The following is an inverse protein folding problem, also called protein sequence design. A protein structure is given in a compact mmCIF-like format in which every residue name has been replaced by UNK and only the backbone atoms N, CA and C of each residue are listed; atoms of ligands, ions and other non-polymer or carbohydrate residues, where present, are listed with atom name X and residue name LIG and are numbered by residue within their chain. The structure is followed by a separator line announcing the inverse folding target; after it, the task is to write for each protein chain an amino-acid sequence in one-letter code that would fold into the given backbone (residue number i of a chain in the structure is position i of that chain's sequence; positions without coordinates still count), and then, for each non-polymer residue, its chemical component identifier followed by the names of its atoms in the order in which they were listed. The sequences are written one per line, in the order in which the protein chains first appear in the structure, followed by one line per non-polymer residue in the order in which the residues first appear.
data_IF_196438514679
#
_entry.id   IF_196438514679
#
_cell.length_a   1.000
_cell.length_b   1.000
_cell.length_c   1.000
_cell.angle_alpha   90.00
_cell.angle_beta   90.00
_cell.angle_gamma   90.00
#
_symmetry.space_group_name_H-M   'P 1'
#
loop_
_entity.id
_entity.type
_entity.pdbx_description
1 polymer ?
#
# COMPACT_ATOMS: atom_id res chain seq x y z
N UNK A 1 10.03 6.31 16.57
CA UNK A 1 9.85 5.72 18.17
C UNK A 1 8.57 6.07 18.72
N UNK A 2 7.35 5.53 18.90
CA UNK A 2 6.08 5.87 19.08
C UNK A 2 6.00 7.09 20.45
N UNK A 3 5.38 7.50 20.42
CA UNK A 3 5.01 8.63 21.71
C UNK A 3 3.60 8.16 22.18
N UNK A 4 2.68 7.80 21.65
CA UNK A 4 1.38 7.49 22.18
C UNK A 4 1.20 6.52 21.09
N UNK A 5 0.10 5.44 21.61
CA UNK A 5 -0.16 3.88 20.52
C UNK A 5 -1.44 3.34 22.12
N UNK A 6 -2.49 3.42 20.95
CA UNK A 6 -4.39 2.85 21.41
C UNK A 6 -4.43 2.61 20.75
N UNK A 7 -5.13 0.84 20.91
CA UNK A 7 -5.80 0.16 20.03
C UNK A 7 -7.51 -0.51 20.85
N UNK A 8 -8.17 0.24 19.79
CA UNK A 8 -9.51 0.03 19.93
C UNK A 8 -10.13 -0.73 18.84
N UNK A 9 -10.87 -2.10 19.42
CA UNK A 9 -11.65 -3.00 18.73
C UNK A 9 -12.90 -2.35 18.76
N UNK A 10 -14.20 -2.34 17.69
CA UNK A 10 -15.27 -1.80 17.33
C UNK A 10 -15.92 -2.49 15.76
N UNK A 11 -17.05 -2.94 15.84
CA UNK A 11 -17.93 -4.41 15.08
C UNK A 11 -16.71 -4.80 14.56
N UNK A 12 -15.63 -5.42 14.85
CA UNK A 12 -14.75 -6.57 14.22
C UNK A 12 -13.60 -5.64 13.23
N UNK A 13 -13.40 -4.39 13.37
CA UNK A 13 -12.65 -3.89 13.37
C UNK A 13 -11.35 -3.54 13.79
N UNK A 14 -9.71 -3.56 13.80
CA UNK A 14 -9.01 -3.41 14.80
C UNK A 14 -8.30 -1.71 14.44
N UNK A 15 -9.02 -0.87 15.53
CA UNK A 15 -8.59 0.52 15.04
C UNK A 15 -6.99 1.12 15.95
N UNK A 16 -6.14 1.16 15.49
CA UNK A 16 -5.00 1.75 15.96
C UNK A 16 -4.15 3.12 15.95
N UNK A 17 -4.59 3.66 16.82
CA UNK A 17 -4.53 5.55 16.87
C UNK A 17 -2.98 5.33 17.53
N UNK A 18 -2.29 6.28 16.61
CA UNK A 18 -0.91 6.26 16.60
C UNK A 18 -0.05 8.12 16.33
N UNK A 19 0.49 8.47 17.45
CA UNK A 19 1.39 9.55 17.17
C UNK A 19 2.85 9.26 17.61
N UNK A 20 3.83 9.50 16.51
CA UNK A 20 5.19 9.39 16.37
C UNK A 20 5.95 10.63 17.51
N UNK A 21 6.83 10.03 18.18
CA UNK A 21 7.82 11.17 18.91
C UNK A 21 8.50 12.20 17.15
N UNK A 22 8.49 13.48 17.77
CA UNK A 22 9.06 14.65 16.79
C UNK A 22 10.41 13.87 16.90
N UNK A 23 10.80 13.42 15.90
CA UNK A 23 12.04 13.58 15.41
C UNK A 23 13.11 15.03 14.34
N UNK A 24 13.80 15.01 14.65
CA UNK A 24 15.29 16.01 14.06
C UNK A 24 14.69 15.85 12.79
N UNK A 25 14.24 16.95 11.77
CA UNK A 25 14.27 16.86 10.60
C UNK A 25 14.15 18.50 9.86
N UNK A 26 14.54 18.43 8.73
CA UNK A 26 15.16 19.76 7.56
C UNK A 26 14.05 19.62 7.03
N UNK A 27 14.09 21.07 6.34
CA UNK A 27 13.49 21.57 5.27
C UNK A 27 13.51 20.66 4.25
N UNK A 28 13.22 20.42 3.14
CA UNK A 28 13.46 19.80 2.23
C UNK A 28 14.02 20.23 0.83
N UNK A 29 12.94 21.78 0.73
CA UNK A 29 13.30 22.63 -0.39
C UNK A 29 14.93 23.52 -0.05
N UNK A 30 15.18 23.65 1.44
CA UNK A 30 16.35 24.80 1.77
C UNK A 30 17.38 23.78 2.79
N UNK A 31 17.01 23.45 3.26
CA UNK A 31 17.81 22.15 4.43
C UNK A 31 18.20 23.14 5.83
N UNK A 32 16.69 24.02 5.78
CA UNK A 32 17.37 24.98 6.95
C UNK A 32 16.20 23.84 8.20
N UNK A 33 16.76 23.74 9.62
CA UNK A 33 15.99 23.10 10.39
C UNK A 33 15.00 24.17 11.07
N UNK A 34 14.86 25.50 11.12
CA UNK A 34 14.06 26.23 11.34
C UNK A 34 12.27 25.74 11.17
N UNK A 35 11.81 24.72 11.69
CA UNK A 35 10.43 24.75 11.21
C UNK A 35 9.70 24.88 12.90
N UNK A 36 8.49 25.08 12.30
CA UNK A 36 7.36 25.21 13.33
C UNK A 36 6.26 23.87 12.61
N UNK A 37 5.56 23.42 13.64
CA UNK A 37 3.81 22.55 13.36
C UNK A 37 3.51 23.19 12.75
N UNK A 38 2.32 23.38 11.61
CA UNK A 38 1.24 24.16 11.06
C UNK A 38 0.18 23.83 11.83
N UNK A 39 0.24 22.23 11.58
CA UNK A 39 -1.20 21.51 11.69
C UNK A 39 -0.63 19.84 12.13
N UNK A 40 -2.07 19.17 12.72
CA UNK A 40 -1.88 17.90 12.73
C UNK A 40 -2.85 17.21 12.11
N UNK A 41 -2.78 16.47 10.93
CA UNK A 41 -4.01 15.55 10.04
C UNK A 41 -3.72 14.12 10.61
N UNK A 42 -4.58 13.40 10.84
CA UNK A 42 -5.03 12.22 10.70
C UNK A 42 -5.33 11.30 9.48
N UNK A 43 -4.06 10.40 9.55
CA UNK A 43 -4.21 9.47 7.95
C UNK A 43 -4.45 8.61 8.39
N UNK A 44 -5.48 7.90 7.71
CA UNK A 44 -6.07 6.70 7.60
C UNK A 44 -5.66 5.83 6.58
N UNK A 45 -5.09 4.78 7.25
CA UNK A 45 -4.30 3.63 6.74
C UNK A 45 -5.07 2.12 6.62
N UNK A 46 -5.18 1.86 5.71
CA UNK A 46 -5.56 0.41 5.78
C UNK A 46 -4.12 -0.55 6.20
N UNK A 47 -4.76 -1.48 7.19
CA UNK A 47 -3.40 -2.32 7.77
C UNK A 47 -4.35 -4.23 7.59
N UNK A 48 -3.34 -4.55 7.91
CA UNK A 48 -3.30 -6.07 8.03
C UNK A 48 -2.60 -6.90 8.82
N UNK A 49 -2.18 -6.56 9.96
CA UNK A 49 -1.30 -7.75 10.59
C UNK A 49 -2.00 -9.28 10.26
N UNK A 50 -3.18 -9.56 10.63
CA UNK A 50 -3.81 -10.55 10.86
C UNK A 50 -4.35 -11.16 10.16
N UNK A 51 -4.02 -11.66 8.95
CA UNK A 51 -5.39 -12.56 8.22
C UNK A 51 -6.81 -12.78 8.59
N UNK A 52 -7.67 -11.94 7.62
CA UNK A 52 -9.52 -11.96 7.92
C UNK A 52 -9.49 -11.13 9.15
N UNK A 53 -8.57 -10.09 9.38
CA UNK A 53 -9.46 -9.36 10.47
C UNK A 53 -8.72 -7.85 9.94
N UNK A 54 -9.90 -6.82 9.37
CA UNK A 54 -9.35 -5.99 9.31
C UNK A 54 -8.65 -4.81 10.05
N UNK A 55 -7.83 -4.11 10.08
CA UNK A 55 -7.52 -3.27 10.76
C UNK A 55 -6.94 -2.02 10.25
N UNK A 56 -7.11 -0.53 10.67
CA UNK A 56 -7.21 0.57 10.46
C UNK A 56 -6.09 1.45 10.91
N UNK A 57 -5.02 1.59 10.70
CA UNK A 57 -4.54 3.13 11.60
C UNK A 57 -4.57 4.48 11.13
N UNK A 58 -4.91 4.68 12.31
CA UNK A 58 -4.83 6.67 12.38
C UNK A 58 -3.77 7.24 12.97
N UNK A 59 -2.79 7.09 11.93
CA UNK A 59 -2.06 7.81 12.23
C UNK A 59 -1.83 9.73 12.40
N UNK A 60 -1.47 10.22 13.22
CA UNK A 60 -1.48 11.69 13.59
C UNK A 60 -0.13 12.25 13.07
N UNK A 61 -0.44 12.75 12.01
CA UNK A 61 0.44 13.35 10.69
C UNK A 61 1.18 14.71 11.39
N UNK A 62 2.33 15.15 11.20
CA UNK A 62 2.56 16.36 11.63
C UNK A 62 2.60 17.23 10.08
N UNK A 63 2.11 18.38 9.80
CA UNK A 63 2.66 18.83 8.89
C UNK A 63 3.50 20.65 8.98
N UNK A 64 4.46 20.57 9.05
CA UNK A 64 5.34 21.55 9.06
C UNK A 64 5.47 22.77 8.12
N UNK A 65 5.77 23.80 8.69
CA UNK A 65 6.37 24.98 7.24
C UNK A 65 7.94 25.41 7.89
N UNK A 66 8.25 25.84 7.26
CA UNK A 66 9.93 26.34 6.97
C UNK A 66 9.96 27.91 7.54
N UNK A 67 10.16 28.30 8.64
CA UNK A 67 10.70 30.13 8.41
C UNK A 67 11.16 30.75 7.29
N UNK A 68 12.59 29.78 7.00
CA UNK A 68 13.20 30.25 6.15
C UNK A 68 12.59 30.66 4.61
N UNK A 69 12.05 29.50 3.83
CA UNK A 69 11.49 29.70 2.54
C UNK A 69 10.32 29.15 2.24
N UNK A 70 9.83 29.24 3.55
CA UNK A 70 7.96 29.23 3.48
C UNK A 70 6.73 27.83 3.01
N UNK A 71 7.94 27.07 2.66
CA UNK A 71 7.85 25.58 2.18
C UNK A 71 6.64 25.18 2.99
N UNK A 72 5.87 24.51 2.81
CA UNK A 72 5.04 23.49 3.86
C UNK A 72 5.18 21.88 3.36
N UNK A 73 5.36 21.00 4.73
CA UNK A 73 5.99 19.12 4.08
C UNK A 73 5.48 18.97 4.97
N UNK A 74 4.92 17.22 5.01
CA UNK A 74 4.79 16.53 5.85
C UNK A 74 5.72 15.74 6.90
N UNK A 75 5.57 15.42 7.53
CA UNK A 75 6.33 14.02 8.15
C UNK A 75 6.00 13.42 7.10
N UNK A 76 7.55 12.15 7.44
CA UNK A 76 7.79 11.13 6.86
C UNK A 76 7.02 10.05 7.55
N UNK A 77 6.06 9.52 6.54
CA UNK A 77 5.38 8.49 7.04
C UNK A 77 5.77 7.20 7.20
N UNK A 78 5.99 6.45 7.87
CA UNK A 78 6.41 4.97 8.02
C UNK A 78 5.49 3.90 7.86
N UNK A 79 4.10 4.33 8.08
CA UNK A 79 3.64 3.25 7.78
C UNK A 79 2.94 2.89 6.22
N UNK A 80 2.87 4.00 5.45
CA UNK A 80 2.71 3.74 4.17
C UNK A 80 3.34 4.54 2.74
N UNK A 81 3.91 3.92 1.59
CA UNK A 81 4.82 4.45 0.58
C UNK A 81 3.88 5.56 0.23
N UNK A 82 4.34 7.28 0.28
CA UNK A 82 4.02 8.63 0.11
C UNK A 82 2.58 8.83 0.15
N UNK A 83 1.53 8.91 -0.42
CA UNK A 83 0.09 9.04 -0.31
C UNK A 83 -1.17 8.14 0.00
N UNK A 84 -0.39 6.75 -0.22
CA UNK A 84 -1.33 5.55 -0.29
C UNK A 84 -1.79 5.37 0.94
N UNK A 85 -3.05 4.93 1.20
CA UNK A 85 -4.18 4.54 2.19
C UNK A 85 -3.65 2.97 2.29
N UNK A 86 -2.67 2.28 1.76
CA UNK A 86 -2.69 0.74 2.48
C UNK A 86 -1.22 1.32 2.84
N UNK A 87 -1.04 0.10 3.77
CA UNK A 87 0.22 -0.01 4.71
C UNK A 87 1.22 -0.97 3.39
N UNK A 88 2.52 -0.51 3.93
CA UNK A 88 3.90 -1.10 3.33
C UNK A 88 3.57 -2.54 3.12
N UNK A 89 3.11 -3.24 4.81
CA UNK A 89 3.04 -4.35 5.25
C UNK A 89 2.02 -5.15 4.54
N UNK A 90 0.92 -4.89 4.09
CA UNK A 90 -0.34 -5.43 2.81
C UNK A 90 0.41 -5.60 1.67
N UNK A 91 1.27 -4.74 1.20
CA UNK A 91 1.70 -4.61 0.03
C UNK A 91 2.34 -6.09 -0.21
N UNK A 92 3.48 -6.17 0.92
CA UNK A 92 4.51 -6.91 1.23
C UNK A 92 4.13 -8.78 1.43
N UNK A 93 2.66 -8.65 1.80
CA UNK A 93 1.67 -9.85 1.99
C UNK A 93 1.27 -10.22 0.61
N UNK A 94 0.63 -9.01 0.09
CA UNK A 94 -0.39 -9.75 -1.34
C UNK A 94 0.57 -10.23 -1.78
N UNK A 95 2.38 -9.35 -1.96
CA UNK A 95 2.91 -9.89 -3.33
C UNK A 95 3.84 -11.36 -3.12
N UNK A 96 3.63 -11.32 -1.66
CA UNK A 96 4.24 -13.29 -1.24
C UNK A 96 2.94 -13.89 -1.51
N UNK A 97 1.72 -13.44 -1.10
CA UNK A 97 0.19 -14.29 -1.71
C UNK A 97 0.17 -14.74 -3.33
N UNK A 98 0.36 -13.80 -3.38
CA UNK A 98 0.85 -13.83 -5.29
C UNK A 98 1.50 -14.94 -5.74
N UNK A 99 2.73 -15.15 -5.05
CA UNK A 99 3.11 -16.79 -5.25
C UNK A 99 2.75 -17.98 -5.13
N UNK A 100 1.43 -17.74 -4.43
CA UNK A 100 0.63 -19.26 -4.30
C UNK A 100 -0.72 -19.65 -5.61
N UNK A 101 0.06 -20.33 -6.82
CA UNK A 101 -0.83 -20.48 -7.94
C UNK A 101 -2.22 -20.98 -7.66
N UNK A 102 -2.46 -21.62 -6.26
CA UNK A 102 -3.95 -21.58 -5.85
C UNK A 102 -4.78 -20.44 -5.32
N UNK A 103 -4.07 -19.56 -5.13
CA UNK A 103 -5.00 -18.06 -4.61
C UNK A 103 -4.91 -17.41 -5.99
N UNK A 104 -6.50 -16.75 -6.14
CA UNK A 104 -6.68 -15.87 -6.84
C UNK A 104 -6.40 -14.27 -6.14
N UNK A 105 -7.00 -13.64 -7.08
CA UNK A 105 -6.74 -12.15 -6.89
C UNK A 105 -8.18 -11.41 -5.92
N UNK A 106 -9.16 -12.32 -6.34
CA UNK A 106 -10.56 -12.63 -5.63
C UNK A 106 -10.09 -12.85 -3.66
N UNK A 107 -9.80 -14.03 -3.68
CA UNK A 107 -9.11 -14.54 -2.16
C UNK A 107 -8.24 -13.81 -1.84
N UNK A 108 -6.94 -13.38 -2.46
CA UNK A 108 -6.29 -12.21 -1.21
C UNK A 108 -7.21 -10.89 -1.22
N UNK A 109 -7.72 -10.35 -1.89
CA UNK A 109 -8.59 -9.00 -1.90
C UNK A 109 -9.17 -9.57 -0.70
N UNK A 110 -9.89 -10.42 -0.62
CA UNK A 110 -11.03 -11.10 0.66
C UNK A 110 -9.81 -10.83 2.03
N UNK A 111 -8.96 -11.72 1.42
CA UNK A 111 -8.18 -11.64 2.94
C UNK A 111 -7.26 -10.78 3.42
N UNK A 112 -7.21 -9.38 2.84
CA UNK A 112 -6.74 -8.33 3.37
C UNK A 112 -7.81 -7.52 2.99
N UNK A 113 -8.34 -7.15 3.13
CA UNK A 113 -9.83 -6.44 2.74
C UNK A 113 -9.59 -4.94 2.00
N UNK A 114 -9.13 -5.44 0.96
CA UNK A 114 -9.01 -4.34 -0.31
C UNK A 114 -9.17 -4.71 -1.04
N UNK A 115 -9.74 -4.41 -2.56
CA UNK A 115 -10.16 -4.57 -3.59
C UNK A 115 -9.53 -5.34 -4.35
N UNK A 116 -10.29 -6.05 -5.52
CA UNK A 116 -8.92 -7.11 -6.37
C UNK A 116 -8.22 -5.52 -7.40
N UNK A 117 -9.15 -4.63 -7.45
CA UNK A 117 -8.16 -3.35 -8.29
C UNK A 117 -6.93 -2.92 -7.56
N UNK A 118 -7.23 -3.26 -5.99
CA UNK A 118 -5.74 -2.68 -5.50
C UNK A 118 -4.61 -3.70 -5.50
N UNK A 119 -4.89 -5.22 -5.52
CA UNK A 119 -4.38 -6.37 -5.64
C UNK A 119 -3.74 -6.02 -6.95
N UNK A 120 -4.34 -5.70 -8.43
CA UNK A 120 -3.67 -5.94 -9.35
C UNK A 120 -2.35 -4.29 -9.29
N UNK A 121 -3.32 -3.02 -8.82
CA UNK A 121 -2.00 -2.22 -8.66
C UNK A 121 -1.01 -2.33 -8.06
N UNK A 122 -1.05 -3.09 -7.02
CA UNK A 122 0.00 -3.56 -6.31
C UNK A 122 1.01 -4.56 -7.04
N UNK A 123 0.01 -5.39 -7.83
CA UNK A 123 1.23 -6.18 -8.58
C UNK A 123 1.87 -5.80 -9.76
N UNK A 124 1.47 -4.98 -10.00
CA UNK A 124 1.42 -3.69 -11.51
C UNK A 124 2.31 -3.15 -11.30
N UNK A 125 2.87 -2.56 -9.73
CA UNK A 125 3.83 -1.72 -9.49
C UNK A 125 5.06 -2.64 -9.61
N UNK A 126 5.47 -3.72 -9.10
CA UNK A 126 6.78 -4.35 -8.64
C UNK A 126 6.91 -5.32 -9.92
N UNK A 127 5.84 -5.64 -10.54
CA UNK A 127 6.69 -6.97 -11.20
C UNK A 127 6.51 -6.11 -12.50
N UNK A 128 7.74 -5.67 -13.62
CA UNK A 128 8.17 -5.32 -14.24
C UNK A 128 8.47 -5.92 -15.37
N UNK A 129 7.44 -6.60 -16.20
CA UNK A 129 7.67 -7.47 -17.03
C UNK A 129 8.43 -6.48 -18.24
N UNK A 130 9.99 -7.34 -18.49
CA UNK A 130 10.73 -6.27 -19.28
C UNK A 130 9.82 -7.19 -20.94
N UNK A 131 9.18 -6.25 -22.02
CA UNK A 131 8.80 -7.15 -23.01
C UNK A 131 9.77 -7.18 -23.81
N UNK A 132 10.48 -8.56 -23.64
CA UNK A 132 11.31 -8.99 -24.23
C UNK A 132 10.77 -9.10 -25.94
N UNK A 133 11.35 -9.01 -26.98
CA UNK A 133 10.71 -9.28 -28.40
C UNK A 133 10.57 -10.70 -28.32
N UNK A 134 9.19 -10.68 -29.34
CA UNK A 134 8.47 -11.97 -29.11
C UNK A 134 8.65 -12.61 -29.92
N UNK A 135 8.96 -13.83 -29.30
CA UNK A 135 10.02 -15.26 -29.94
C UNK A 135 9.24 -15.77 -31.65
N UNK A 136 10.46 -16.13 -31.92
CA UNK A 136 10.30 -16.31 -33.56
C UNK A 136 9.24 -17.07 -34.02
N UNK A 137 8.42 -17.92 -32.63
CA UNK A 137 7.82 -18.87 -33.33
C UNK A 137 6.74 -18.99 -31.69
N UNK A 138 5.35 -18.15 -32.11
CA UNK A 138 4.51 -18.16 -31.09
C UNK A 138 3.36 -19.30 -31.40
N UNK A 139 3.27 -19.88 -30.27
CA UNK A 139 2.04 -21.11 -30.32
C UNK A 139 0.81 -20.51 -29.68
N UNK A 140 -0.24 -20.99 -30.27
CA UNK A 140 -1.42 -20.37 -29.92
C UNK A 140 -2.72 -21.10 -29.53
N UNK A 141 -2.80 -21.89 -28.40
CA UNK A 141 -3.89 -22.62 -28.49
C UNK A 141 -5.24 -22.42 -27.73
N UNK A 142 -6.27 -22.42 -28.41
CA UNK A 142 -7.89 -22.15 -28.36
C UNK A 142 -8.35 -23.44 -27.65
N UNK A 143 -8.44 -23.06 -26.26
CA UNK A 143 -10.03 -24.24 -25.85
C UNK A 143 -10.84 -23.79 -26.19
N UNK A 144 -11.95 -24.57 -26.60
CA UNK A 144 -13.76 -24.72 -26.96
C UNK A 144 -14.04 -24.99 -25.88
N UNK A 145 -14.71 -24.49 -24.50
CA UNK A 145 -15.55 -25.48 -23.49
C UNK A 145 -16.75 -24.77 -24.31
N UNK A 146 -17.67 -26.13 -24.22
CA UNK A 146 -19.05 -26.14 -24.99
C UNK A 146 -20.09 -25.25 -24.25
N UNK A 147 -19.61 -24.19 -23.64
CA UNK A 147 -20.53 -23.44 -22.59
C UNK A 147 -20.39 -22.00 -22.82
N UNK A 148 -18.99 -21.72 -22.25
CA UNK A 148 -18.54 -20.71 -22.32
C UNK A 148 -17.16 -20.25 -23.21
N UNK A 149 -17.17 -19.09 -24.20
CA UNK A 149 -15.84 -19.59 -24.68
C UNK A 149 -14.73 -18.45 -24.05
N UNK A 150 -13.49 -19.10 -23.55
CA UNK A 150 -12.95 -18.11 -22.84
C UNK A 150 -11.80 -18.45 -24.10
N UNK A 151 -10.99 -17.60 -24.82
CA UNK A 151 -9.89 -18.16 -25.30
C UNK A 151 -8.99 -17.93 -24.39
N UNK A 152 -7.87 -18.48 -24.20
CA UNK A 152 -6.66 -18.67 -23.53
C UNK A 152 -5.57 -18.51 -24.65
N UNK A 153 -5.09 -17.60 -24.40
CA UNK A 153 -3.64 -17.74 -25.37
C UNK A 153 -2.38 -17.48 -24.42
N UNK A 154 -1.81 -19.49 -24.99
CA UNK A 154 -0.36 -19.69 -24.25
C UNK A 154 0.84 -18.99 -24.86
N UNK A 155 0.97 -18.70 -24.39
CA UNK A 155 2.84 -18.06 -25.16
C UNK A 155 4.34 -19.29 -24.62
N UNK A 156 4.32 -20.04 -25.28
CA UNK A 156 5.56 -21.19 -25.17
C UNK A 156 7.01 -20.53 -25.91
#
# INVERSE_FOLDING_TARGET
MILSYEVVKDNGIIHHYITLQIKPCFCPNCSSSKLYIKEYRTRIIKHAALRNIPEIIHYKARRFVCRNCGSTFYEHNPFSISAHRISTQIKIDVLESLRNPRMTYGDIAFNFHISNTEVIKIFDSFVNINRISLPRILCIDEIHIPMIAYSSVYVC
#
